data_IF_171794042372
#
_entry.id   IF_171794042372
#
_cell.length_a   1.000
_cell.length_b   1.000
_cell.length_c   1.000
_cell.angle_alpha   90.00
_cell.angle_beta   90.00
_cell.angle_gamma   90.00
#
_symmetry.space_group_name_H-M   'P 1'
#
loop_
_entity.id
_entity.type
_entity.pdbx_description
1 polymer ?
#
# COMPACT_ATOMS: atom_id res chain seq x y z
N UNK A 1 -8.17 -11.30 -16.60
CA UNK A 1 -7.20 -12.01 -16.31
C UNK A 1 -6.65 -11.77 -14.49
N UNK A 2 -7.04 -13.19 -14.20
CA UNK A 2 -6.97 -12.76 -12.92
C UNK A 2 -5.17 -13.35 -12.55
N UNK A 3 -5.05 -12.44 -11.91
CA UNK A 3 -3.28 -12.19 -11.65
C UNK A 3 -3.26 -13.25 -10.26
N UNK A 4 -2.79 -14.30 -10.27
CA UNK A 4 -2.32 -15.06 -9.39
C UNK A 4 -0.84 -14.65 -8.45
N UNK A 5 -1.55 -14.27 -7.25
CA UNK A 5 -0.37 -13.62 -6.09
C UNK A 5 0.06 -15.20 -6.13
N UNK A 6 1.68 -14.84 -6.37
CA UNK A 6 2.44 -16.05 -6.34
C UNK A 6 2.91 -15.69 -4.63
N UNK A 7 3.93 -16.64 -3.97
CA UNK A 7 4.26 -16.66 -2.50
C UNK A 7 4.92 -15.78 -2.15
N UNK A 8 5.46 -14.84 -2.69
CA UNK A 8 6.06 -13.56 -2.99
C UNK A 8 5.34 -12.59 -2.75
N UNK A 9 4.02 -12.34 -3.47
CA UNK A 9 3.55 -11.23 -3.74
C UNK A 9 2.35 -11.88 -2.16
N UNK A 10 2.11 -12.54 -1.53
CA UNK A 10 1.55 -12.76 -0.51
C UNK A 10 2.11 -12.17 0.46
N UNK A 11 3.14 -12.58 1.14
CA UNK A 11 4.24 -12.09 1.76
C UNK A 11 4.47 -10.78 2.01
N UNK A 12 4.32 -10.17 0.72
CA UNK A 12 4.43 -8.49 0.14
C UNK A 12 3.10 -8.00 1.04
N UNK A 13 1.65 -8.94 0.59
CA UNK A 13 0.50 -8.33 0.70
C UNK A 13 0.56 -8.27 2.48
N UNK A 14 0.50 -9.39 3.13
CA UNK A 14 0.32 -9.88 4.44
C UNK A 14 1.21 -8.78 5.39
N UNK A 15 2.35 -8.38 4.98
CA UNK A 15 3.56 -7.26 5.77
C UNK A 15 2.88 -6.01 5.70
N UNK A 16 2.72 -5.78 4.44
CA UNK A 16 2.04 -4.37 4.24
C UNK A 16 0.94 -4.11 4.88
N UNK A 17 0.25 -5.07 4.88
CA UNK A 17 -1.28 -4.72 5.52
C UNK A 17 -1.06 -4.69 7.02
N UNK A 18 -0.42 -5.40 7.85
CA UNK A 18 0.60 -4.79 9.17
C UNK A 18 0.37 -4.29 9.59
N UNK A 19 1.99 -3.28 8.14
CA UNK A 19 2.27 -1.75 8.42
C UNK A 19 1.21 -0.73 8.42
N UNK A 20 0.21 -0.91 7.51
CA UNK A 20 -1.05 -0.17 7.30
C UNK A 20 -1.73 0.17 8.52
N UNK A 21 -2.19 -1.12 9.47
CA UNK A 21 -2.55 -1.16 10.53
C UNK A 21 -2.20 -0.46 11.00
N UNK A 22 -0.69 -0.21 11.28
CA UNK A 22 -0.18 0.22 12.86
C UNK A 22 0.06 1.66 12.19
N UNK A 23 0.17 2.22 11.40
CA UNK A 23 0.13 3.49 10.91
C UNK A 23 -1.17 4.20 10.41
N UNK A 24 -2.53 3.29 10.17
CA UNK A 24 -3.84 4.08 10.25
C UNK A 24 -3.95 5.05 11.07
N UNK A 25 -4.04 5.43 11.92
CA UNK A 25 -4.75 6.10 12.52
C UNK A 25 -4.10 7.38 12.34
N UNK A 26 -2.72 7.16 12.50
CA UNK A 26 -1.86 8.86 11.85
C UNK A 26 -2.11 9.00 10.52
N UNK A 27 -2.20 8.39 9.53
CA UNK A 27 -2.61 8.56 7.84
C UNK A 27 -4.69 9.37 8.10
N UNK A 28 -5.12 8.90 8.68
CA UNK A 28 -7.03 8.87 8.92
C UNK A 28 -6.81 10.05 9.43
N UNK A 29 -6.33 10.39 10.60
CA UNK A 29 -6.12 11.90 10.84
C UNK A 29 -5.80 12.79 9.85
N UNK A 30 -4.72 12.74 8.95
CA UNK A 30 -4.05 13.87 8.26
C UNK A 30 -4.34 13.72 6.92
N UNK A 31 -4.94 12.66 5.83
CA UNK A 31 -5.65 12.60 4.85
C UNK A 31 -7.35 12.23 4.68
N UNK A 32 -8.04 13.14 3.86
CA UNK A 32 -9.03 12.72 3.31
C UNK A 32 -9.22 10.71 2.94
N UNK A 33 -10.41 10.12 3.21
CA UNK A 33 -10.38 9.03 2.75
C UNK A 33 -9.72 8.47 0.89
N UNK A 34 -10.15 9.72 0.18
CA UNK A 34 -10.20 9.42 -1.24
C UNK A 34 -8.59 9.21 -1.42
N UNK A 35 -7.58 9.79 -0.75
CA UNK A 35 -5.89 9.43 -1.01
C UNK A 35 -5.82 7.92 -1.04
N UNK A 36 -4.80 7.62 -1.54
CA UNK A 36 -3.67 6.62 -1.57
C UNK A 36 -2.42 6.20 -0.48
N UNK A 37 -2.19 5.14 -0.03
CA UNK A 37 -0.75 4.92 0.41
C UNK A 37 -0.12 3.87 0.09
N UNK A 38 1.37 4.31 -0.24
CA UNK A 38 2.06 3.46 -1.13
C UNK A 38 3.32 3.12 0.21
N UNK A 39 3.56 1.69 0.69
CA UNK A 39 4.33 1.02 1.68
C UNK A 39 5.26 0.51 1.08
N UNK A 40 6.62 0.42 1.34
CA UNK A 40 7.90 -0.19 1.07
C UNK A 40 7.98 -1.34 2.28
N UNK A 41 7.50 -2.46 2.00
CA UNK A 41 7.21 -3.49 3.30
C UNK A 41 9.21 -3.68 3.82
N UNK A 42 9.32 -3.50 3.17
CA UNK A 42 11.07 -3.82 3.78
C UNK A 42 11.41 -3.08 4.97
N UNK A 43 11.17 -1.78 4.62
CA UNK A 43 11.81 -0.41 5.37
C UNK A 43 10.40 0.04 6.36
N UNK A 44 8.92 0.21 5.86
CA UNK A 44 8.02 0.81 6.40
C UNK A 44 7.62 1.80 6.35
N UNK A 45 8.88 2.33 5.14
CA UNK A 45 8.52 4.25 4.94
C UNK A 45 7.11 3.70 4.02
N UNK A 46 6.32 5.24 3.81
CA UNK A 46 5.15 5.02 2.97
C UNK A 46 4.98 6.27 2.74
N UNK A 47 3.85 6.47 2.04
CA UNK A 47 3.97 7.54 0.96
C UNK A 47 2.64 7.70 0.46
N UNK A 48 1.91 9.27 0.48
CA UNK A 48 0.66 9.57 0.55
C UNK A 48 0.34 9.87 -0.85
N UNK A 49 -0.50 9.76 -1.77
CA UNK A 49 -1.06 10.94 -3.17
C UNK A 49 -2.74 10.80 -2.87
N UNK A 50 -3.09 11.83 -3.84
CA UNK A 50 -4.90 12.00 -4.24
C UNK A 50 -4.80 11.02 -5.07
N UNK A 51 -3.67 9.88 -5.89
CA UNK A 51 -4.27 9.03 -6.55
C UNK A 51 -3.16 7.97 -6.69
N UNK A 52 -3.59 6.74 -6.82
CA UNK A 52 -2.92 5.58 -6.73
C UNK A 52 -1.33 5.51 -7.33
N UNK A 53 -1.74 6.30 -8.29
CA UNK A 53 -0.30 6.72 -9.30
C UNK A 53 0.68 7.49 -8.76
N UNK A 54 0.06 8.63 -8.31
CA UNK A 54 0.86 9.71 -7.48
C UNK A 54 1.73 9.22 -6.43
N UNK A 55 0.56 7.97 -5.47
CA UNK A 55 1.37 7.42 -4.34
C UNK A 55 2.82 6.35 -4.55
N UNK A 56 2.48 5.84 -5.95
CA UNK A 56 3.10 5.33 -6.20
C UNK A 56 4.74 5.58 -6.95
N UNK A 57 4.39 6.45 -7.53
CA UNK A 57 5.39 7.27 -7.82
C UNK A 57 6.30 8.14 -7.27
N UNK A 58 5.81 8.15 -5.94
CA UNK A 58 6.49 8.65 -5.04
C UNK A 58 7.10 7.76 -4.20
N UNK A 59 6.70 6.68 -4.17
CA UNK A 59 7.68 5.58 -3.28
C UNK A 59 8.70 5.31 -4.00
N UNK A 60 8.55 4.98 -5.85
CA UNK A 60 9.50 4.65 -6.80
C UNK A 60 11.46 5.53 -6.96
N UNK A 61 10.33 6.81 -6.80
CA UNK A 61 11.57 8.00 -6.52
C UNK A 61 12.60 7.66 -5.56
N UNK A 62 12.03 7.03 -4.88
CA UNK A 62 12.72 6.85 -3.58
C UNK A 62 13.46 5.44 -3.56
N UNK A 63 12.57 4.58 -4.07
CA UNK A 63 12.97 2.72 -3.83
C UNK A 63 12.63 2.31 -5.21
N UNK A 64 13.36 2.63 -6.36
CA UNK A 64 12.98 2.09 -7.76
C UNK A 64 13.39 0.46 -7.71
N UNK A 65 13.09 0.20 -8.14
CA UNK A 65 12.44 -1.71 -9.01
C UNK A 65 12.21 -2.35 -7.56
N UNK A 66 11.51 -2.03 -7.06
CA UNK A 66 10.71 -2.68 -5.53
C UNK A 66 9.18 -2.59 -5.98
N UNK A 67 8.87 -4.00 -5.04
CA UNK A 67 7.82 -4.18 -4.84
C UNK A 67 6.47 -3.50 -4.03
N UNK A 68 5.62 -2.81 -3.63
CA UNK A 68 5.39 -2.05 -3.07
C UNK A 68 3.94 -2.57 -2.18
N UNK A 69 3.31 -2.40 -1.30
CA UNK A 69 2.02 -2.14 -1.16
C UNK A 69 0.82 -1.40 -1.10
N UNK A 70 -0.04 -1.18 -1.63
CA UNK A 70 -0.87 -0.15 -1.62
C UNK A 70 -2.21 -0.37 -1.28
N UNK A 71 -2.77 1.09 -0.59
CA UNK A 71 -4.00 0.94 0.02
C UNK A 71 -4.50 2.42 -0.31
N UNK A 72 -5.91 2.39 -0.06
CA UNK A 72 -6.72 3.69 -0.29
C UNK A 72 -7.45 4.41 1.45
N UNK A 73 -6.65 5.02 1.87
CA UNK A 73 -7.19 5.73 3.05
C UNK A 73 -8.35 5.39 3.73
N UNK A 74 -8.72 4.94 4.95
CA UNK A 74 -9.90 5.08 5.19
C UNK A 74 -10.77 4.00 4.72
N UNK A 75 -10.11 2.93 3.94
CA UNK A 75 -10.52 1.56 3.60
C UNK A 75 -9.99 0.31 4.46
N UNK A 76 -10.28 -0.19 4.68
CA UNK A 76 -10.00 -1.56 4.92
C UNK A 76 -8.90 -2.20 4.04
N UNK A 77 -8.31 -2.63 4.51
CA UNK A 77 -6.77 -3.27 3.25
C UNK A 77 -7.43 -4.67 2.93
N UNK A 78 -8.49 -4.16 1.69
CA UNK A 78 -9.27 -5.53 1.37
C UNK A 78 -8.58 -6.72 0.87
N UNK A 79 -7.85 -8.03 1.28
CA UNK A 79 -7.52 -8.94 0.48
C UNK A 79 -8.56 -8.75 -1.11
N UNK A 80 -7.83 -8.56 -2.23
CA UNK A 80 -8.27 -8.59 -3.67
C UNK A 80 -8.30 -9.73 -3.84
N UNK A 81 -9.70 -10.60 -3.26
CA UNK A 81 -10.35 -11.72 -3.18
C UNK A 81 -11.00 -12.02 -5.35
N UNK A 82 -10.33 -12.73 -6.15
CA UNK A 82 -11.04 -12.62 -7.83
C UNK A 82 -12.16 -14.38 -7.44
N UNK A 83 -13.05 -13.69 -7.75
CA UNK A 83 -14.03 -14.50 -7.82
C UNK A 83 -13.59 -15.32 -9.17
#
# INVERSE_FOLDING_TARGET
MSITIDKKGKQIADRGEKIYYRIKPLIEKKYDPSYYVTIEVKTGKYFVGKTPIEAMNKAEKKFPNTTFFLAQVGRLAGRLMSL
#
